data_IF_319373304119
#
_entry.id   IF_319373304119
#
_cell.length_a   1.000
_cell.length_b   1.000
_cell.length_c   1.000
_cell.angle_alpha   90.00
_cell.angle_beta   90.00
_cell.angle_gamma   90.00
#
_symmetry.space_group_name_H-M   'P 1'
#
loop_
_entity.id
_entity.type
_entity.pdbx_description
1 polymer ?
#
# COMPACT_ATOMS: atom_id res chain seq x y z
N UNK A 1 7.39 -0.70 -18.54
CA UNK A 1 6.46 0.09 -18.09
C UNK A 1 6.92 0.29 -16.81
N UNK A 2 7.39 1.88 -16.48
CA UNK A 2 7.60 2.41 -15.38
C UNK A 2 6.89 2.53 -14.10
N UNK A 3 8.09 1.51 -13.17
CA UNK A 3 7.84 0.84 -11.73
C UNK A 3 7.10 1.78 -10.70
N UNK A 4 7.56 3.07 -11.28
CA UNK A 4 7.07 4.41 -10.06
C UNK A 4 5.86 4.25 -10.79
N UNK A 5 5.07 4.78 -11.62
CA UNK A 5 3.90 4.97 -12.57
C UNK A 5 3.08 4.16 -11.89
N UNK A 6 3.73 2.81 -11.95
CA UNK A 6 2.60 1.19 -11.68
C UNK A 6 2.46 1.55 -9.75
N UNK A 7 3.23 2.00 -9.50
CA UNK A 7 3.04 2.00 -7.80
C UNK A 7 2.22 3.18 -7.29
N UNK A 8 2.34 4.48 -8.42
CA UNK A 8 1.57 5.59 -7.82
C UNK A 8 0.10 5.20 -8.51
N UNK A 9 -0.35 4.48 -9.77
CA UNK A 9 -1.76 3.85 -9.80
C UNK A 9 -1.92 3.22 -8.47
N UNK A 10 -1.40 2.29 -8.15
CA UNK A 10 -1.86 1.72 -6.74
C UNK A 10 -2.19 2.31 -5.68
N UNK A 11 -1.65 3.16 -5.22
CA UNK A 11 -1.00 4.66 -4.16
C UNK A 11 -2.72 4.73 -4.24
N UNK A 12 -2.78 5.78 -5.55
CA UNK A 12 -4.42 6.19 -5.63
C UNK A 12 -5.40 5.46 -5.80
N UNK A 13 -5.15 4.12 -6.15
CA UNK A 13 -6.72 3.23 -6.25
C UNK A 13 -6.66 2.80 -4.62
N UNK A 14 -5.79 2.53 -3.92
CA UNK A 14 -5.51 2.49 -2.44
C UNK A 14 -6.54 3.45 -1.36
N UNK A 15 -5.78 4.82 -1.97
CA UNK A 15 -6.38 5.73 -1.03
C UNK A 15 -7.91 5.99 -1.05
N UNK A 16 -8.36 6.05 -2.75
CA UNK A 16 -10.01 6.48 -3.29
C UNK A 16 -10.91 5.28 -2.47
N UNK A 17 -10.34 4.10 -2.39
CA UNK A 17 -11.02 3.08 -1.84
C UNK A 17 -10.73 2.85 0.06
N UNK A 18 -10.05 3.86 0.22
CA UNK A 18 -9.44 3.71 1.65
C UNK A 18 -9.34 2.38 2.27
N UNK A 19 -8.36 1.84 1.43
CA UNK A 19 -7.83 0.09 1.80
C UNK A 19 -6.47 0.26 1.77
N UNK A 20 -5.69 -1.09 2.47
CA UNK A 20 -4.57 -1.13 3.17
C UNK A 20 -3.66 -2.15 2.16
N UNK A 21 -2.64 -1.99 1.94
CA UNK A 21 -1.97 -3.26 1.10
C UNK A 21 -0.70 -3.25 1.94
N UNK A 22 0.14 -4.59 1.39
CA UNK A 22 0.98 -5.28 2.02
C UNK A 22 2.26 -4.68 1.26
N UNK A 23 3.36 -3.79 1.19
CA UNK A 23 4.71 -3.81 0.68
C UNK A 23 4.74 -5.16 0.32
N UNK A 24 4.69 -6.33 0.52
CA UNK A 24 4.55 -7.71 -0.19
C UNK A 24 3.65 -8.20 -0.93
N UNK A 25 2.02 -7.81 -0.56
CA UNK A 25 1.41 -7.80 -1.77
C UNK A 25 1.72 -6.70 -3.27
N UNK A 26 2.18 -5.30 -2.62
CA UNK A 26 2.11 -4.60 -3.45
C UNK A 26 3.36 -4.83 -4.99
N UNK A 27 4.70 -5.38 -3.47
CA UNK A 27 5.66 -5.60 -4.67
C UNK A 27 5.55 -7.13 -5.03
N UNK A 28 4.93 -7.81 -5.32
CA UNK A 28 4.17 -9.18 -6.10
C UNK A 28 3.28 -8.80 -7.30
N UNK A 29 2.83 -7.79 -7.39
CA UNK A 29 2.29 -7.36 -8.43
C UNK A 29 3.09 -6.50 -9.22
N UNK A 30 3.61 -5.75 -9.09
CA UNK A 30 4.45 -4.96 -9.85
C UNK A 30 5.93 -5.59 -10.03
N UNK A 31 6.11 -6.63 -9.56
CA UNK A 31 7.48 -7.59 -9.83
C UNK A 31 8.86 -6.90 -8.78
N UNK A 32 8.46 -6.10 -8.07
CA UNK A 32 9.44 -5.91 -6.74
C UNK A 32 9.78 -6.21 -5.68
N UNK A 33 10.69 -6.33 -4.89
CA UNK A 33 10.96 -6.78 -3.47
C UNK A 33 10.07 -5.74 -2.56
N UNK A 34 9.23 -6.35 -1.42
CA UNK A 34 8.83 -5.35 -0.43
C UNK A 34 9.79 -3.94 -0.40
N UNK A 35 11.15 -4.70 -0.26
CA UNK A 35 12.01 -3.16 0.36
C UNK A 35 11.93 -1.84 -1.14
N UNK A 36 11.85 -3.04 -2.23
CA UNK A 36 12.07 -1.69 -3.51
C UNK A 36 11.13 -0.56 -3.73
N UNK A 37 9.65 -1.43 -3.00
CA UNK A 37 8.36 -0.66 -3.11
C UNK A 37 8.41 0.75 -2.53
N UNK A 38 9.33 0.32 -1.24
CA UNK A 38 9.51 1.81 -0.29
C UNK A 38 10.32 3.23 -0.93
N UNK A 39 10.75 2.14 -2.04
CA UNK A 39 11.98 3.66 -2.92
C UNK A 39 11.02 4.44 -3.65
N UNK A 40 9.76 3.84 -4.33
CA UNK A 40 8.81 4.59 -4.99
C UNK A 40 7.81 5.51 -4.01
N UNK A 41 7.58 5.34 -3.30
CA UNK A 41 6.39 5.86 -2.16
C UNK A 41 6.60 7.41 -2.30
N UNK A 42 7.88 7.56 -2.64
CA UNK A 42 8.17 8.99 -2.22
C UNK A 42 8.42 9.66 -0.55
N UNK A 43 7.97 10.63 -0.20
CA UNK A 43 7.95 11.69 0.64
C UNK A 43 7.07 10.55 1.62
N UNK A 44 6.80 10.59 3.16
CA UNK A 44 6.18 10.45 4.03
C UNK A 44 5.19 10.90 4.11
N UNK A 45 3.74 10.63 3.81
CA UNK A 45 2.41 11.66 3.76
C UNK A 45 1.08 10.40 4.24
N UNK A 46 -0.03 11.00 4.45
CA UNK A 46 -0.96 10.14 4.57
C UNK A 46 -1.32 9.23 3.02
N UNK A 47 -1.18 10.03 2.03
CA UNK A 47 -1.30 9.37 0.91
C UNK A 47 -0.20 7.86 0.42
N UNK A 48 0.83 8.01 1.02
CA UNK A 48 1.52 7.10 0.88
C UNK A 48 1.24 5.81 2.03
N UNK A 49 1.03 6.30 3.31
CA UNK A 49 0.90 5.33 4.37
C UNK A 49 -0.10 4.17 3.95
N UNK A 50 -1.20 4.02 2.99
CA UNK A 50 -1.64 3.09 2.70
C UNK A 50 -0.92 1.82 2.47
N UNK A 51 0.34 1.72 2.08
CA UNK A 51 1.68 0.55 1.91
C UNK A 51 1.93 0.12 3.49
N UNK A 52 1.56 -0.97 3.99
CA UNK A 52 1.69 -1.29 5.22
C UNK A 52 2.71 -2.60 5.26
N UNK A 53 3.23 -2.64 6.55
CA UNK A 53 4.21 -3.94 6.74
C UNK A 53 2.89 -4.87 7.00
N UNK A 54 3.14 -6.31 6.72
CA UNK A 54 2.88 -6.97 7.15
C UNK A 54 2.50 -8.09 8.16
N UNK A 55 2.89 -7.01 9.31
CA UNK A 55 3.51 -7.34 10.53
C UNK A 55 2.11 -7.15 11.36
N UNK A 56 1.08 -8.24 11.89
CA UNK A 56 -0.06 -8.56 12.09
C UNK A 56 -0.03 -7.41 13.82
N UNK A 57 1.24 -8.17 14.67
CA UNK A 57 1.38 -7.49 15.89
C UNK A 57 1.39 -6.25 16.13
N UNK A 58 2.22 -5.81 14.52
CA UNK A 58 1.72 -3.73 14.34
C UNK A 58 0.63 -3.64 13.70
N UNK A 59 -0.45 -4.13 13.87
CA UNK A 59 -1.57 -4.05 13.35
C UNK A 59 -1.62 -3.44 11.87
N UNK A 60 -0.66 -3.82 11.17
CA UNK A 60 -0.40 -3.65 10.09
C UNK A 60 -0.39 -1.78 9.58
N UNK A 61 0.62 -1.46 10.24
CA UNK A 61 1.12 -0.26 9.92
C UNK A 61 2.08 0.23 9.13
N UNK A 62 1.89 1.42 8.62
CA UNK A 62 3.39 2.23 7.55
C UNK A 62 4.73 2.08 8.19
N UNK A 63 5.45 1.66 7.48
CA UNK A 63 7.07 1.56 8.33
C UNK A 63 7.46 2.58 8.25
N UNK A 64 7.91 3.29 9.59
CA UNK A 64 8.88 4.85 10.33
C UNK A 64 7.53 6.12 9.92
N UNK A 65 6.67 5.76 9.71
CA UNK A 65 5.72 6.96 9.65
C UNK A 65 5.32 7.61 10.69
N UNK A 66 5.30 8.70 11.12
CA UNK A 66 5.06 9.22 12.17
C UNK A 66 3.36 9.28 12.08
N UNK A 67 2.22 10.18 13.26
CA UNK A 67 1.34 10.24 13.56
C UNK A 67 0.02 11.20 12.68
N UNK A 68 0.90 12.08 12.23
CA UNK A 68 0.26 12.97 10.97
C UNK A 68 0.69 12.72 9.56
N UNK A 69 1.66 11.68 9.61
CA UNK A 69 2.01 10.98 8.25
C UNK A 69 0.82 10.06 7.56
N UNK A 70 0.45 9.91 8.98
CA UNK A 70 -0.75 8.28 8.79
C UNK A 70 -1.96 9.00 8.43
N UNK A 71 -2.77 8.41 7.22
CA UNK A 71 -4.01 8.87 7.26
C UNK A 71 -5.25 8.19 8.15
N UNK A 72 -5.81 9.59 8.34
CA UNK A 72 -7.10 8.81 9.93
C UNK A 72 -7.82 7.45 9.43
N UNK A 73 -8.08 7.39 8.56
CA UNK A 73 -8.70 6.32 8.40
C UNK A 73 -7.87 5.02 7.99
N UNK A 74 -6.88 5.41 8.23
CA UNK A 74 -6.07 3.92 8.17
C UNK A 74 -6.27 2.77 8.63
N UNK A 75 -6.40 3.05 10.18
CA UNK A 75 -6.65 1.81 11.37
C UNK A 75 -8.02 1.15 10.88
N UNK A 76 -9.03 1.59 10.46
CA UNK A 76 -10.52 1.08 9.90
C UNK A 76 -10.48 0.65 8.58
N UNK A 77 -9.46 0.09 8.02
CA UNK A 77 -9.69 0.21 6.47
C UNK A 77 -8.91 -1.38 6.67
N UNK A 78 -9.90 -2.46 5.56
CA UNK A 78 -9.52 -3.70 5.70
C UNK A 78 -7.73 -3.46 5.19
N UNK A 79 -7.00 -5.08 5.15
CA UNK A 79 -5.46 -5.23 4.45
C UNK A 79 -5.89 -6.24 3.66
N UNK A 80 -5.36 -5.41 2.04
CA UNK A 80 -4.92 -6.75 1.40
C UNK A 80 -3.34 -7.44 1.24
N UNK A 81 -3.36 -8.53 1.65
CA UNK A 81 -2.14 -9.64 2.22
C UNK A 81 -1.24 -10.18 0.85
N UNK A 82 -2.20 -10.60 -0.19
CA UNK A 82 -1.52 -11.03 -0.90
C UNK A 82 -1.93 -10.77 -2.23
N UNK A 83 -0.73 -10.54 -3.44
CA UNK A 83 -1.01 -10.49 -5.16
C UNK A 83 -2.52 -10.92 -5.73
N UNK A 84 -3.52 -11.87 -5.16
CA UNK A 84 -4.39 -12.41 -5.39
C UNK A 84 -5.43 -11.10 -4.60
N UNK A 85 -5.47 -10.98 -3.50
CA UNK A 85 -6.14 -9.86 -3.05
C UNK A 85 -6.32 -8.69 -3.45
N UNK A 86 -5.20 -8.21 -4.03
CA UNK A 86 -4.84 -6.95 -4.85
C UNK A 86 -5.32 -6.91 -6.06
N UNK A 87 -5.09 -7.99 -6.95
CA UNK A 87 -5.67 -8.12 -8.23
C UNK A 87 -7.19 -7.99 -8.52
N UNK A 88 -7.62 -8.91 -7.59
CA UNK A 88 -8.95 -9.12 -7.14
C UNK A 88 -9.68 -7.71 -7.28
N UNK A 89 -9.21 -6.99 -6.23
CA UNK A 89 -9.98 -5.59 -5.72
C UNK A 89 -9.78 -4.45 -7.01
N UNK A 90 -8.54 -4.38 -7.26
CA UNK A 90 -8.36 -3.96 -8.82
C UNK A 90 -9.55 -4.20 -9.56
N UNK A 91 -10.11 -5.17 -10.02
CA UNK A 91 -10.71 -5.81 -11.25
C UNK A 91 -11.73 -5.70 -10.85
N UNK A 92 -11.95 -5.20 -9.72
CA UNK A 92 -13.63 -5.03 -9.46
C UNK A 92 -14.68 -3.72 -9.45
N UNK A 93 -12.70 -2.85 -9.53
CA UNK A 93 -13.07 -1.63 -10.01
C UNK A 93 -12.85 -1.17 -11.40
N UNK A 94 -12.48 -1.36 -12.26
CA UNK A 94 -11.50 -1.10 -13.75
C UNK A 94 -13.08 -1.95 -14.31
#
# INVERSE_FOLDING_TARGET
MDKGLEIKFILYFLNSLKIRATYKAVGDLVGLAPVGVSNYLGKKRPFASWIVSSDSKKSFMPTGYNENEIHPDLKKSKVLMTVEELTKEIDKHN
#
